data_IF_849287386956
#
_entry.id   IF_849287386956
#
_cell.length_a   1.000
_cell.length_b   1.000
_cell.length_c   1.000
_cell.angle_alpha   90.00
_cell.angle_beta   90.00
_cell.angle_gamma   90.00
#
_symmetry.space_group_name_H-M   'P 1'
#
loop_
_entity.id
_entity.type
_entity.pdbx_description
1 polymer ?
#
# COMPACT_ATOMS: atom_id res chain seq x y z
N UNK A 1 2.23 27.32 -9.63
CA UNK A 1 2.84 26.41 -9.28
C UNK A 1 3.02 25.70 -11.19
N UNK A 2 4.56 25.36 -10.77
CA UNK A 2 4.98 25.24 -12.66
C UNK A 2 4.40 23.78 -13.05
N UNK A 3 3.70 24.42 -14.48
CA UNK A 3 3.17 22.93 -14.74
C UNK A 3 4.04 21.42 -15.00
N UNK A 4 5.26 21.43 -15.10
CA UNK A 4 5.99 20.27 -14.50
C UNK A 4 6.10 19.73 -13.21
N UNK A 5 5.75 20.77 -12.22
CA UNK A 5 5.65 20.08 -10.58
C UNK A 5 4.32 19.48 -11.01
N UNK A 6 3.11 20.42 -11.14
CA UNK A 6 2.09 19.62 -11.20
C UNK A 6 1.95 18.05 -11.67
N UNK A 7 2.57 17.97 -13.06
CA UNK A 7 3.11 16.62 -13.69
C UNK A 7 3.75 15.87 -12.32
N UNK A 8 4.57 16.45 -12.31
CA UNK A 8 5.63 15.07 -11.17
C UNK A 8 4.64 14.63 -9.80
N UNK A 9 3.48 15.99 -9.54
CA UNK A 9 3.11 15.33 -8.22
C UNK A 9 1.90 14.85 -8.78
N UNK A 10 1.59 14.34 -10.04
CA UNK A 10 0.21 13.98 -10.21
C UNK A 10 0.35 12.57 -10.40
N UNK A 11 1.64 12.31 -11.13
CA UNK A 11 2.35 11.40 -11.35
C UNK A 11 2.39 10.18 -10.73
N UNK A 12 3.77 10.43 -9.75
CA UNK A 12 4.19 10.03 -8.34
C UNK A 12 2.91 9.68 -7.18
N UNK A 13 2.09 10.64 -7.05
CA UNK A 13 0.82 10.07 -6.03
C UNK A 13 -0.44 9.42 -6.80
N UNK A 14 -0.29 9.38 -8.30
CA UNK A 14 -0.97 8.72 -8.84
C UNK A 14 -0.62 7.02 -8.80
N UNK A 15 0.45 6.73 -8.97
CA UNK A 15 1.53 5.66 -8.63
C UNK A 15 1.60 4.57 -7.26
N UNK A 16 1.72 6.06 -6.64
CA UNK A 16 1.66 5.56 -4.76
C UNK A 16 0.27 5.19 -4.56
N UNK A 17 -1.06 6.12 -4.86
CA UNK A 17 -2.22 5.96 -4.60
C UNK A 17 -2.44 4.27 -5.02
N UNK A 18 -2.10 4.17 -5.97
CA UNK A 18 -2.26 2.30 -6.74
C UNK A 18 -1.92 1.50 -5.77
N UNK A 19 -0.58 1.85 -5.34
CA UNK A 19 -0.19 0.74 -4.60
C UNK A 19 -0.48 0.74 -3.02
N UNK A 20 -1.29 2.04 -2.13
CA UNK A 20 -1.67 2.47 -1.29
C UNK A 20 -2.89 1.29 -0.99
N UNK A 21 -3.78 2.02 -1.95
CA UNK A 21 -5.24 1.34 -2.04
C UNK A 21 -5.18 -0.57 -2.23
N UNK A 22 -4.03 -0.70 -2.69
CA UNK A 22 -3.55 -2.32 -3.37
C UNK A 22 -3.26 -3.31 -1.56
N UNK A 23 -2.64 -2.28 -1.30
CA UNK A 23 -2.25 -2.36 0.25
C UNK A 23 -3.62 -2.29 1.32
N UNK A 24 -4.02 -0.87 1.17
CA UNK A 24 -5.30 -1.11 1.92
C UNK A 24 -6.56 -2.14 1.64
N UNK A 25 -6.71 -2.60 0.77
CA UNK A 25 -7.50 -3.25 0.85
C UNK A 25 -7.07 -4.78 0.76
N UNK A 26 -6.00 -5.36 1.04
CA UNK A 26 -5.34 -6.48 0.99
C UNK A 26 -5.44 -6.54 2.99
N UNK A 27 -5.14 -5.26 3.31
CA UNK A 27 -4.78 -5.79 4.72
C UNK A 27 -6.31 -5.40 5.32
N UNK A 28 -7.27 -5.02 4.99
CA UNK A 28 -8.52 -4.66 5.24
C UNK A 28 -9.17 -6.43 4.92
N UNK A 29 -9.54 -6.93 3.96
CA UNK A 29 -9.85 -8.70 4.06
C UNK A 29 -8.76 -9.10 4.47
N UNK A 30 -7.11 -9.18 4.94
CA UNK A 30 -6.64 -10.23 6.25
C UNK A 30 -7.29 -9.38 7.24
N UNK A 31 -7.49 -8.07 7.64
CA UNK A 31 -7.92 -7.68 9.16
C UNK A 31 -9.50 -8.55 9.18
N UNK A 32 -10.75 -8.16 8.19
CA UNK A 32 -11.72 -9.35 7.91
C UNK A 32 -11.90 -10.87 8.24
N UNK A 33 -10.69 -11.22 8.12
CA UNK A 33 -10.39 -12.82 7.59
C UNK A 33 -9.81 -12.87 9.28
N UNK A 34 -9.43 -12.31 9.82
CA UNK A 34 -8.17 -12.04 11.38
C UNK A 34 -9.89 -11.56 12.29
N UNK A 35 -10.65 -10.68 11.90
CA UNK A 35 -11.86 -10.40 12.45
C UNK A 35 -12.90 -11.60 13.08
N UNK A 36 -13.42 -12.02 12.07
CA UNK A 36 -14.36 -13.00 11.65
C UNK A 36 -13.17 -14.23 12.11
N UNK A 37 -12.15 -14.80 12.54
CA UNK A 37 -11.32 -15.65 13.26
C UNK A 37 -11.25 -15.51 14.95
N UNK A 38 -11.53 -13.74 15.00
CA UNK A 38 -11.46 -13.47 16.62
C UNK A 38 -12.87 -13.63 16.57
N UNK A 39 -13.97 -13.16 16.40
CA UNK A 39 -15.38 -13.26 16.53
C UNK A 39 -15.64 -14.51 17.24
N UNK A 40 -15.23 -15.67 15.86
CA UNK A 40 -15.13 -17.15 16.07
C UNK A 40 -14.36 -17.63 17.28
N UNK A 41 -13.66 -16.32 17.63
CA UNK A 41 -12.78 -17.50 18.70
C UNK A 41 -12.35 -17.12 19.54
N UNK A 42 -11.88 -16.84 21.43
CA UNK A 42 -10.96 -17.12 22.18
C UNK A 42 -11.18 -15.70 23.59
N UNK A 43 -12.38 -15.14 23.81
CA UNK A 43 -13.10 -14.94 24.79
C UNK A 43 -14.25 -15.22 25.52
N UNK A 44 -15.49 -14.84 24.67
CA UNK A 44 -16.80 -14.47 25.48
C UNK A 44 -17.70 -16.09 25.05
N UNK A 45 -17.38 -16.61 24.33
CA UNK A 45 -18.25 -17.64 24.37
C UNK A 45 -18.06 -19.43 24.79
N UNK A 46 -17.03 -19.30 25.60
CA UNK A 46 -16.80 -20.65 26.70
C UNK A 46 -17.25 -19.94 27.50
N UNK A 47 -18.51 -20.57 28.29
CA UNK A 47 -19.00 -20.72 29.62
C UNK A 47 -17.62 -21.08 30.45
N UNK A 48 -17.25 -19.85 31.87
CA UNK A 48 -16.12 -20.33 32.31
C UNK A 48 -16.41 -21.91 33.31
N UNK A 49 -16.45 -22.53 32.87
CA UNK A 49 -16.84 -24.38 33.04
C UNK A 49 -15.87 -24.62 34.84
N UNK A 50 -14.62 -24.30 34.84
CA UNK A 50 -13.74 -24.45 35.57
C UNK A 50 -13.70 -23.56 36.46
N UNK A 51 -13.92 -22.37 36.26
CA UNK A 51 -15.25 -21.52 37.70
C UNK A 51 -16.33 -21.70 38.49
N UNK A 52 -17.27 -21.97 37.37
CA UNK A 52 -18.65 -22.25 37.95
C UNK A 52 -17.91 -23.93 38.48
N UNK A 53 -17.43 -24.72 38.47
CA UNK A 53 -16.84 -25.95 39.01
C UNK A 53 -16.12 -25.67 39.96
N UNK A 54 -15.18 -24.27 40.40
CA UNK A 54 -14.90 -24.52 41.73
C UNK A 54 -15.91 -24.01 42.94
N UNK A 55 -16.97 -22.94 42.48
CA UNK A 55 -17.91 -22.50 43.37
C UNK A 55 -18.91 -23.83 43.83
N UNK A 56 -18.63 -24.83 42.88
CA UNK A 56 -19.60 -26.51 43.39
C UNK A 56 -19.24 -26.74 44.56
N UNK A 57 -19.52 -27.23 45.43
CA UNK A 57 -19.43 -27.58 46.95
C UNK A 57 -20.55 -28.66 47.11
N UNK A 58 -19.95 -29.84 48.05
CA UNK A 58 -20.75 -30.77 48.33
C UNK A 58 -21.01 -30.38 49.68
N UNK A 59 -22.62 -30.54 49.72
CA UNK A 59 -22.90 -30.19 51.55
C UNK A 59 -23.88 -31.71 51.53
N UNK A 60 -23.38 -32.57 52.37
CA UNK A 60 -24.60 -33.65 53.22
C UNK A 60 -24.03 -34.77 51.78
N UNK A 61 -23.11 -34.55 51.25
CA UNK A 61 -22.78 -35.42 50.14
C UNK A 61 -23.24 -35.36 48.62
N UNK A 62 -24.41 -34.66 48.81
CA UNK A 62 -25.32 -34.21 47.46
C UNK A 62 -24.25 -33.23 47.07
N UNK A 63 -24.36 -32.82 45.47
CA UNK A 63 -23.38 -31.49 44.83
C UNK A 63 -24.30 -30.37 45.02
N UNK A 64 -24.18 -29.05 45.45
CA UNK A 64 -24.90 -27.75 45.70
C UNK A 64 -23.57 -26.54 44.89
N UNK A 65 -24.44 -25.84 44.61
CA UNK A 65 -23.98 -24.58 43.92
C UNK A 65 -24.14 -23.72 44.92
N UNK A 66 -22.86 -23.08 44.82
CA UNK A 66 -23.09 -21.92 45.56
C UNK A 66 -23.74 -20.43 44.96
N UNK A 67 -23.85 -19.03 45.78
CA UNK A 67 -24.70 -18.37 44.62
C UNK A 67 -23.92 -17.66 43.46
N UNK A 68 -22.49 -17.98 43.93
CA UNK A 68 -21.69 -17.18 42.67
C UNK A 68 -22.03 -18.39 41.38
N UNK A 69 -21.49 -19.62 41.63
CA UNK A 69 -22.15 -20.31 40.47
C UNK A 69 -23.52 -20.33 39.69
N UNK A 70 -24.86 -20.25 40.68
CA UNK A 70 -26.28 -19.71 40.28
C UNK A 70 -25.87 -18.14 39.49
N UNK A 71 -25.24 -17.71 40.08
CA UNK A 71 -25.03 -16.36 39.35
C UNK A 71 -24.55 -16.16 37.67
N UNK A 72 -23.57 -17.13 37.78
CA UNK A 72 -22.76 -17.11 36.33
C UNK A 72 -23.81 -18.22 35.57
N UNK A 73 -24.04 -19.13 36.25
CA UNK A 73 -25.45 -19.78 35.13
C UNK A 73 -26.47 -19.08 34.41
N UNK A 74 -26.68 -17.82 35.66
CA UNK A 74 -28.41 -17.24 35.11
C UNK A 74 -27.80 -16.07 33.93
N UNK A 75 -26.52 -15.59 34.66
CA UNK A 75 -25.88 -14.69 33.17
C UNK A 75 -25.46 -14.92 31.90
N UNK A 76 -25.27 -16.23 31.97
CA UNK A 76 -25.17 -17.37 30.69
C UNK A 76 -26.40 -17.60 30.03
N UNK A 77 -27.50 -17.78 30.65
CA UNK A 77 -29.02 -18.53 29.87
C UNK A 77 -28.83 -19.14 29.93
N UNK A 78 -27.91 -20.67 30.77
CA UNK A 78 -27.43 -21.89 30.50
C UNK A 78 -28.30 -22.43 31.89
N UNK A 79 -28.43 -23.60 31.38
CA UNK A 79 -28.65 -24.79 32.37
C UNK A 79 -27.59 -25.61 32.76
N UNK A 80 -27.76 -26.14 34.10
CA UNK A 80 -26.59 -27.63 34.50
C UNK A 80 -26.88 -28.70 34.99
N UNK A 81 -26.09 -29.89 35.03
CA UNK A 81 -26.88 -30.88 35.65
C UNK A 81 -25.30 -31.85 35.94
N UNK A 82 -25.37 -32.12 36.93
CA UNK A 82 -24.06 -33.47 37.38
C UNK A 82 -25.16 -34.99 36.91
N UNK A 83 -24.40 -35.67 36.77
CA UNK A 83 -24.56 -37.18 36.02
C UNK A 83 -23.49 -37.81 37.21
N UNK A 84 -24.23 -38.74 37.62
CA UNK A 84 -23.30 -39.91 38.14
C UNK A 84 -22.90 -41.24 37.18
N UNK A 85 -21.82 -42.07 37.52
CA UNK A 85 -21.46 -42.89 36.81
C UNK A 85 -22.46 -44.25 36.17
N UNK A 86 -23.33 -43.97 36.94
CA UNK A 86 -24.68 -44.93 36.49
C UNK A 86 -25.80 -44.04 35.34
N UNK A 87 -25.24 -42.52 34.62
CA UNK A 87 -25.92 -41.86 33.78
C UNK A 87 -27.29 -40.98 34.57
N UNK A 88 -27.11 -41.04 35.94
CA UNK A 88 -28.26 -40.18 36.63
C UNK A 88 -28.45 -39.27 37.20
N UNK A 89 -29.17 -38.50 36.78
CA UNK A 89 -28.61 -36.94 37.80
C UNK A 89 -29.11 -36.59 38.81
N UNK A 90 -28.11 -36.66 39.73
CA UNK A 90 -27.55 -36.44 40.99
C UNK A 90 -27.85 -34.54 41.52
N UNK A 91 -27.61 -33.67 40.75
CA UNK A 91 -28.01 -32.49 40.80
C UNK A 91 -28.62 -31.91 39.25
N UNK A 92 -29.84 -30.97 39.72
CA UNK A 92 -29.35 -30.33 38.69
C UNK A 92 -30.32 -28.49 38.77
N UNK A 93 -29.79 -27.88 37.57
CA UNK A 93 -30.71 -26.35 38.03
C UNK A 93 -30.68 -25.77 36.31
N UNK A 94 -32.02 -25.14 36.36
CA UNK A 94 -32.69 -24.94 35.24
C UNK A 94 -32.84 -25.72 33.98
N UNK A 95 -32.96 -27.47 34.15
CA UNK A 95 -32.69 -28.54 33.23
C UNK A 95 -34.26 -28.25 32.55
N UNK A 96 -34.89 -27.89 31.21
CA UNK A 96 -35.81 -28.18 30.79
C UNK A 96 -36.31 -29.82 31.15
N UNK A 97 -37.90 -29.15 31.50
CA UNK A 97 -38.42 -30.86 31.96
C UNK A 97 -38.65 -31.58 30.80
N UNK A 98 -38.48 -31.39 29.66
CA UNK A 98 -38.80 -32.35 28.84
C UNK A 98 -37.34 -33.42 28.64
N UNK A 99 -36.45 -32.88 28.84
CA UNK A 99 -35.04 -33.92 28.88
C UNK A 99 -35.16 -35.41 29.97
N UNK A 100 -35.03 -36.23 29.67
CA UNK A 100 -34.74 -37.50 30.55
C UNK A 100 -33.64 -37.21 31.55
N UNK A 101 -34.09 -37.12 33.43
CA UNK A 101 -32.79 -37.59 34.29
C UNK A 101 -32.26 -38.52 34.65
N UNK A 102 -31.96 -39.27 33.18
CA UNK A 102 -31.48 -40.62 33.42
C UNK A 102 -30.95 -41.16 31.47
N UNK A 103 -29.28 -41.00 32.02
CA UNK A 103 -28.93 -41.05 30.42
C UNK A 103 -28.46 -42.41 30.65
N UNK A 104 -28.39 -43.34 29.16
CA UNK A 104 -27.42 -44.20 29.01
C UNK A 104 -26.14 -44.13 28.40
N UNK A 105 -25.16 -44.44 29.00
CA UNK A 105 -23.73 -44.22 27.87
C UNK A 105 -23.62 -44.20 26.92
N UNK A 106 -24.32 -44.55 26.18
CA UNK A 106 -24.82 -43.96 24.66
C UNK A 106 -25.02 -43.17 24.59
N UNK A 107 -26.13 -42.24 24.98
CA UNK A 107 -26.53 -41.24 25.09
C UNK A 107 -25.34 -39.74 26.11
N UNK A 108 -24.86 -40.24 26.62
CA UNK A 108 -23.74 -39.45 27.05
C UNK A 108 -22.47 -39.71 26.09
N UNK A 109 -22.20 -40.43 25.30
CA UNK A 109 -21.56 -40.13 24.29
C UNK A 109 -21.71 -39.59 22.88
N UNK A 110 -22.81 -39.57 22.63
CA UNK A 110 -23.86 -38.91 21.64
C UNK A 110 -23.26 -37.48 22.23
N UNK A 111 -23.91 -36.82 22.95
CA UNK A 111 -24.46 -35.21 23.41
C UNK A 111 -22.70 -34.59 23.84
N UNK A 112 -22.18 -36.36 24.39
CA UNK A 112 -20.65 -35.25 24.81
C UNK A 112 -19.79 -34.74 23.76
N UNK A 113 -20.00 -34.75 22.40
CA UNK A 113 -19.85 -34.43 21.00
C UNK A 113 -20.46 -33.26 21.16
N UNK A 114 -21.42 -32.62 21.29
CA UNK A 114 -21.86 -31.23 20.70
C UNK A 114 -23.11 -31.11 21.18
N UNK A 115 -24.29 -31.59 21.74
CA UNK A 115 -25.55 -31.10 21.19
C UNK A 115 -26.16 -32.69 21.96
N UNK A 116 -26.79 -31.96 23.51
CA UNK A 116 -28.35 -32.81 23.89
C UNK A 116 -29.29 -32.46 23.37
N UNK A 117 -30.48 -33.41 22.01
CA UNK A 117 -31.06 -32.79 21.52
C UNK A 117 -31.34 -31.35 20.52
N UNK A 118 -31.47 -30.50 21.06
CA UNK A 118 -31.27 -29.55 20.38
C UNK A 118 -30.26 -28.61 21.33
N UNK A 119 -30.15 -28.95 22.19
CA UNK A 119 -29.22 -27.77 23.08
C UNK A 119 -28.15 -28.30 22.90
N UNK A 120 -27.34 -26.95 22.98
CA UNK A 120 -25.56 -26.97 22.34
C UNK A 120 -24.82 -26.91 24.46
N UNK A 121 -24.35 -28.32 24.08
CA UNK A 121 -23.71 -28.77 25.53
C UNK A 121 -21.86 -29.26 25.63
N UNK A 122 -21.89 -28.32 26.69
CA UNK A 122 -20.29 -28.81 27.45
C UNK A 122 -20.75 -29.22 28.79
N UNK A 123 -19.30 -30.52 28.51
CA UNK A 123 -18.99 -31.45 29.59
C UNK A 123 -17.74 -31.37 30.06
N UNK A 124 -17.71 -31.46 31.08
CA UNK A 124 -16.57 -31.42 32.49
C UNK A 124 -16.74 -32.49 33.07
N UNK A 125 -15.94 -33.51 32.85
CA UNK A 125 -15.69 -34.32 34.37
C UNK A 125 -15.18 -33.31 35.99
N UNK A 126 -15.74 -34.72 37.12
CA UNK A 126 -15.40 -33.66 38.10
C UNK A 126 -15.11 -35.48 39.01
N UNK A 127 -14.74 -34.75 40.09
CA UNK A 127 -14.67 -36.17 41.32
C UNK A 127 -16.26 -36.54 41.61
N UNK A 128 -16.85 -35.87 41.44
CA UNK A 128 -18.24 -36.20 41.57
C UNK A 128 -19.37 -37.06 41.12
N UNK A 129 -18.66 -37.05 39.77
CA UNK A 129 -19.49 -36.76 38.65
C UNK A 129 -18.98 -36.63 36.82
N UNK A 130 -20.32 -36.76 36.00
CA UNK A 130 -19.86 -35.30 34.78
C UNK A 130 -20.96 -34.14 34.88
N UNK A 131 -20.10 -33.10 34.80
CA UNK A 131 -20.80 -31.81 34.89
C UNK A 131 -21.36 -31.95 33.59
N UNK A 132 -23.00 -31.57 33.38
CA UNK A 132 -22.97 -31.03 32.07
C UNK A 132 -24.38 -29.54 31.84
N UNK A 133 -23.27 -29.00 30.78
CA UNK A 133 -24.11 -27.28 30.99
C UNK A 133 -24.54 -26.89 29.17
N UNK A 134 -25.94 -27.15 29.91
CA UNK A 134 -26.50 -26.97 28.28
C UNK A 134 -27.03 -25.11 27.80
N UNK A 135 -26.57 -24.71 26.56
CA UNK A 135 -27.69 -23.23 26.09
C UNK A 135 -28.40 -23.58 25.53
N UNK A 136 -29.36 -22.48 25.68
CA UNK A 136 -30.52 -22.16 24.69
C UNK A 136 -30.05 -22.60 23.34
N UNK A 137 -30.84 -23.04 23.09
CA UNK A 137 -31.01 -23.39 21.22
C UNK A 137 -30.60 -22.12 20.53
N UNK A 138 -29.91 -22.09 19.70
CA UNK A 138 -29.31 -21.10 18.89
C UNK A 138 -28.69 -19.76 19.32
N UNK A 139 -28.10 -20.26 20.90
CA UNK A 139 -27.33 -19.06 21.43
C UNK A 139 -25.98 -19.33 21.17
N UNK A 140 -25.69 -20.42 21.24
CA UNK A 140 -24.07 -21.17 21.13
C UNK A 140 -24.07 -22.49 19.66
N UNK A 141 -22.87 -21.70 18.70
CA UNK A 141 -22.92 -22.88 17.57
C UNK A 141 -21.54 -24.09 17.94
N UNK A 142 -21.32 -24.86 18.16
CA UNK A 142 -20.34 -25.72 18.77
C UNK A 142 -19.95 -26.21 17.07
N UNK A 143 -18.93 -25.38 16.80
CA UNK A 143 -18.11 -26.18 15.61
C UNK A 143 -16.97 -26.70 15.97
N UNK A 144 -16.81 -28.08 15.16
CA UNK A 144 -15.65 -28.80 15.39
C UNK A 144 -15.28 -28.86 14.10
N UNK A 145 -13.81 -28.20 14.33
CA UNK A 145 -12.73 -28.01 13.02
C UNK A 145 -11.92 -29.37 13.15
N UNK A 146 -12.30 -30.72 13.15
CA UNK A 146 -11.35 -31.54 12.75
C UNK A 146 -10.74 -31.18 11.10
N UNK A 147 -9.22 -30.97 11.30
CA UNK A 147 -8.43 -30.50 10.36
C UNK A 147 -7.23 -31.89 10.34
N UNK A 148 -7.55 -32.38 9.20
CA UNK A 148 -5.95 -33.23 9.25
C UNK A 148 -4.86 -32.50 9.15
N UNK A 149 -3.98 -32.55 10.38
CA UNK A 149 -2.63 -31.79 10.43
C UNK A 149 -2.02 -31.76 9.08
N UNK A 150 -1.78 -32.81 8.30
CA UNK A 150 -1.33 -32.67 7.27
C UNK A 150 -1.37 -31.87 6.22
N UNK A 151 -2.87 -31.33 6.12
CA UNK A 151 -3.03 -29.54 5.43
C UNK A 151 -2.69 -28.42 6.47
N UNK A 152 -2.18 -28.58 7.30
CA UNK A 152 -2.23 -27.15 8.19
C UNK A 152 -0.79 -26.41 7.73
N UNK A 153 -0.04 -27.40 7.46
CA UNK A 153 1.51 -26.69 7.45
C UNK A 153 1.64 -26.24 5.67
N UNK A 154 0.97 -27.02 4.82
CA UNK A 154 1.08 -26.16 3.77
C UNK A 154 0.23 -25.23 3.04
N UNK A 155 -0.98 -25.14 3.94
CA UNK A 155 -1.91 -24.30 4.33
C UNK A 155 -1.16 -22.37 4.37
N UNK A 156 -0.35 -22.80 5.71
CA UNK A 156 0.16 -21.89 6.25
C UNK A 156 1.89 -21.34 5.37
N UNK A 157 2.01 -22.10 4.71
CA UNK A 157 3.25 -22.05 3.82
C UNK A 157 2.89 -21.07 2.40
N UNK A 158 1.57 -21.69 2.28
CA UNK A 158 0.80 -20.55 0.88
C UNK A 158 -0.12 -19.67 1.12
N UNK A 159 -0.11 -19.11 2.38
CA UNK A 159 -0.08 -18.18 2.71
C UNK A 159 1.01 -17.20 2.91
N UNK A 160 1.83 -17.65 3.58
CA UNK A 160 3.36 -16.75 4.03
C UNK A 160 4.21 -16.80 1.66
N UNK A 161 3.82 -17.86 1.32
CA UNK A 161 3.99 -17.58 -0.88
C UNK A 161 3.28 -16.42 -1.29
N UNK A 162 2.32 -16.65 -0.64
CA UNK A 162 1.11 -15.73 -1.41
C UNK A 162 1.44 -13.89 -0.87
N UNK A 163 1.88 -14.14 0.28
CA UNK A 163 2.44 -12.48 0.78
C UNK A 163 3.56 -11.95 0.11
N UNK A 164 4.55 -12.96 0.21
CA UNK A 164 6.26 -12.79 -0.56
C UNK A 164 5.51 -12.76 -1.32
N UNK A 165 5.12 -13.19 -2.83
CA UNK A 165 4.62 -12.84 -4.25
C UNK A 165 4.14 -11.77 -4.42
N UNK A 166 3.12 -10.97 -3.43
CA UNK A 166 2.58 -9.62 -3.70
C UNK A 166 3.64 -8.70 -3.06
N UNK A 167 4.83 -8.64 -2.20
CA UNK A 167 5.82 -7.96 -1.89
C UNK A 167 6.79 -7.88 -3.50
N UNK A 168 6.86 -8.94 -3.65
CA UNK A 168 7.43 -9.02 -5.30
C UNK A 168 7.10 -7.95 -6.22
N UNK A 169 5.49 -8.76 -6.62
CA UNK A 169 5.10 -7.69 -7.55
C UNK A 169 4.37 -6.05 -6.91
N UNK A 170 4.72 -5.82 -6.07
CA UNK A 170 4.60 -4.24 -5.65
C UNK A 170 6.17 -3.87 -6.23
N UNK A 171 7.28 -4.36 -5.56
CA UNK A 171 8.90 -3.82 -6.00
C UNK A 171 8.87 -4.11 -7.24
N UNK A 172 8.13 -4.64 -8.04
CA UNK A 172 8.39 -4.82 -9.36
C UNK A 172 7.50 -3.44 -10.23
N UNK A 173 6.22 -3.32 -9.66
CA UNK A 173 5.68 -2.15 -9.91
C UNK A 173 6.31 -0.85 -9.79
N UNK A 174 6.93 -0.69 -8.35
CA UNK A 174 7.58 0.23 -8.30
C UNK A 174 8.91 0.71 -8.86
N UNK A 175 9.72 -0.30 -9.16
CA UNK A 175 11.00 -0.47 -10.16
C UNK A 175 10.67 -0.01 -11.42
N UNK A 176 9.56 -0.71 -11.80
CA UNK A 176 8.88 -0.54 -13.55
C UNK A 176 8.64 1.27 -13.34
N UNK A 177 7.76 1.53 -12.64
CA UNK A 177 6.92 2.81 -12.50
C UNK A 177 8.46 3.76 -12.33
N UNK A 178 9.04 3.80 -11.64
CA UNK A 178 10.69 4.58 -11.41
C UNK A 178 11.57 4.45 -12.91
N UNK A 179 11.74 3.29 -13.78
CA UNK A 179 12.51 3.31 -14.68
C UNK A 179 11.87 4.28 -16.08
N UNK A 180 10.02 4.30 -15.56
CA UNK A 180 9.45 4.56 -17.34
C UNK A 180 9.77 6.52 -16.51
N UNK A 181 9.78 6.61 -15.45
CA UNK A 181 9.92 8.13 -15.24
C UNK A 181 11.59 8.53 -15.55
N UNK A 182 12.36 7.79 -15.38
CA UNK A 182 13.79 8.02 -15.70
C UNK A 182 14.17 8.26 -17.01
N UNK A 183 13.30 7.04 -18.10
CA UNK A 183 13.31 7.24 -19.77
C UNK A 183 12.61 7.98 -20.45
N UNK A 184 11.42 8.67 -19.37
CA UNK A 184 10.79 10.09 -20.09
C UNK A 184 11.46 11.21 -19.54
N UNK A 185 12.33 11.40 -18.70
CA UNK A 185 13.30 12.35 -18.41
C UNK A 185 14.63 12.32 -19.31
N UNK A 186 15.52 11.08 -19.73
CA UNK A 186 16.64 11.35 -20.33
C UNK A 186 16.37 12.00 -21.36
N UNK A 187 15.54 11.98 -22.16
CA UNK A 187 15.43 13.31 -23.07
C UNK A 187 15.39 14.64 -22.93
N UNK A 188 14.81 15.35 -21.95
CA UNK A 188 14.78 16.65 -21.81
C UNK A 188 16.10 16.64 -21.00
N UNK A 189 16.79 15.88 -20.25
CA UNK A 189 18.11 16.58 -19.54
C UNK A 189 19.05 16.68 -20.67
N UNK A 190 19.04 15.32 -21.67
CA UNK A 190 19.72 15.75 -23.10
C UNK A 190 19.63 16.92 -23.69
N UNK A 191 18.49 17.19 -24.07
CA UNK A 191 18.38 18.39 -24.07
C UNK A 191 18.19 19.72 -24.19
N UNK A 192 18.26 19.94 -22.36
CA UNK A 192 18.88 21.06 -21.59
C UNK A 192 20.16 21.11 -21.80
N UNK A 193 21.06 19.60 -21.95
CA UNK A 193 22.51 19.74 -22.24
C UNK A 193 22.85 20.33 -23.51
N UNK A 194 21.71 20.18 -24.90
CA UNK A 194 22.46 20.19 -25.78
C UNK A 194 22.06 21.86 -25.94
N UNK A 195 20.94 22.06 -25.37
CA UNK A 195 20.59 23.75 -25.32
C UNK A 195 22.11 24.79 -24.56
N UNK A 196 22.14 24.34 -23.39
CA UNK A 196 23.93 24.96 -23.25
C UNK A 196 25.07 24.97 -24.38
N UNK A 197 25.14 23.76 -24.51
CA UNK A 197 26.32 23.66 -25.78
C UNK A 197 26.04 24.50 -27.12
N UNK A 198 25.04 25.42 -27.08
CA UNK A 198 24.33 26.14 -28.63
C UNK A 198 24.43 24.80 -29.62
N UNK A 199 23.63 23.61 -29.24
CA UNK A 199 23.64 22.79 -30.47
C UNK A 199 22.08 22.53 -30.52
N UNK A 200 22.09 22.55 -31.82
CA UNK A 200 20.66 22.20 -32.22
C UNK A 200 19.88 20.83 -31.64
N UNK A 201 18.74 20.62 -31.04
CA UNK A 201 17.66 19.83 -30.96
C UNK A 201 16.70 19.78 -30.76
N UNK A 202 15.74 18.78 -30.86
CA UNK A 202 14.00 18.60 -31.08
C UNK A 202 13.76 17.53 -30.15
N UNK A 203 12.75 17.97 -29.48
CA UNK A 203 12.24 16.98 -28.44
C UNK A 203 10.71 16.79 -28.78
N UNK A 204 9.89 15.31 -28.97
CA UNK A 204 9.12 15.08 -29.50
C UNK A 204 7.74 15.67 -28.38
N UNK A 205 7.13 16.56 -29.54
CA UNK A 205 5.87 16.72 -28.48
C UNK A 205 4.74 15.94 -28.32
N UNK A 206 4.42 14.35 -27.61
CA UNK A 206 3.68 14.17 -27.54
C UNK A 206 3.63 13.46 -26.26
N UNK A 207 2.54 12.90 -25.67
CA UNK A 207 2.18 12.54 -24.40
C UNK A 207 2.09 13.45 -23.17
N UNK A 208 2.45 12.86 -22.07
CA UNK A 208 2.33 13.52 -21.20
C UNK A 208 3.37 14.97 -20.37
N UNK A 209 4.41 14.69 -21.47
CA UNK A 209 5.84 15.66 -21.00
C UNK A 209 5.46 16.61 -22.81
N UNK A 210 4.53 16.82 -23.00
CA UNK A 210 4.70 17.29 -24.68
C UNK A 210 4.90 19.08 -24.08
N UNK A 211 3.89 19.45 -23.01
CA UNK A 211 3.93 20.73 -22.96
C UNK A 211 5.34 21.33 -22.19
N UNK A 212 6.37 20.29 -21.99
CA UNK A 212 7.49 20.55 -21.62
C UNK A 212 8.51 20.45 -22.22
N UNK A 213 8.70 19.60 -23.28
CA UNK A 213 9.04 19.08 -24.89
C UNK A 213 8.94 20.72 -25.89
N UNK A 214 7.31 21.07 -25.84
CA UNK A 214 7.17 22.19 -26.67
C UNK A 214 7.71 23.18 -26.20
N UNK A 215 8.10 23.51 -24.84
CA UNK A 215 8.34 24.85 -23.76
C UNK A 215 9.95 24.98 -24.36
N UNK A 216 10.81 23.94 -24.07
CA UNK A 216 12.37 23.68 -24.31
C UNK A 216 12.58 23.66 -25.93
N UNK A 217 11.97 23.33 -26.68
CA UNK A 217 11.66 23.52 -28.55
C UNK A 217 12.55 24.96 -28.49
N UNK A 218 11.05 26.15 -27.90
CA UNK A 218 10.51 27.14 -28.26
C UNK A 218 12.27 27.97 -27.77
N UNK A 219 12.35 27.69 -26.34
CA UNK A 219 13.78 28.09 -25.93
C UNK A 219 14.55 27.87 -26.79
N UNK A 220 15.20 27.15 -27.57
CA UNK A 220 15.77 26.83 -28.38
C UNK A 220 16.03 27.36 -29.30
N UNK A 221 14.85 27.14 -30.53
CA UNK A 221 14.78 28.29 -30.99
C UNK A 221 14.84 29.84 -30.91
N UNK A 222 14.19 30.27 -30.32
CA UNK A 222 14.51 31.65 -29.55
C UNK A 222 15.85 31.94 -29.38
N UNK A 223 16.72 31.31 -28.77
CA UNK A 223 18.27 31.24 -28.15
C UNK A 223 18.80 31.09 -29.84
N UNK A 224 18.85 30.54 -30.39
CA UNK A 224 19.30 30.19 -31.73
C UNK A 224 19.18 31.63 -32.68
N UNK A 225 17.89 31.75 -32.70
CA UNK A 225 17.33 33.18 -33.45
C UNK A 225 18.07 34.49 -33.17
N UNK A 226 18.01 34.57 -32.07
CA UNK A 226 18.67 35.65 -30.78
C UNK A 226 20.37 35.81 -31.40
N UNK A 227 20.94 34.05 -31.57
CA UNK A 227 22.65 34.22 -31.84
C UNK A 227 22.56 34.65 -33.39
N UNK A 228 21.84 34.27 -34.10
CA UNK A 228 21.60 34.15 -35.98
C UNK A 228 21.55 35.86 -36.07
N UNK A 229 20.64 36.47 -35.50
CA UNK A 229 20.57 37.85 -35.95
C UNK A 229 22.00 39.00 -35.36
N UNK A 230 21.87 38.71 -34.16
CA UNK A 230 23.38 39.00 -33.65
C UNK A 230 24.69 38.66 -34.63
N UNK A 231 24.88 37.52 -35.08
CA UNK A 231 25.77 37.49 -36.36
C UNK A 231 25.62 37.98 -37.33
N UNK A 232 24.29 38.21 -38.11
CA UNK A 232 23.71 38.74 -38.69
C UNK A 232 24.19 40.28 -39.07
N UNK A 233 23.72 40.82 -37.28
CA UNK A 233 23.82 42.26 -37.17
C UNK A 233 25.54 42.80 -37.15
N UNK A 234 26.25 42.11 -36.76
CA UNK A 234 27.65 42.24 -36.83
C UNK A 234 28.24 42.07 -37.98
N UNK A 235 27.64 41.29 -38.69
CA UNK A 235 28.23 41.27 -39.87
C UNK A 235 27.66 42.34 -41.33
N UNK A 236 26.52 42.93 -40.84
CA UNK A 236 25.63 44.26 -41.59
C UNK A 236 26.78 45.20 -41.41
N UNK A 237 26.91 45.72 -39.74
CA UNK A 237 27.81 46.77 -39.52
C UNK A 237 29.38 46.58 -40.14
N UNK A 238 29.98 45.68 -39.97
CA UNK A 238 31.29 45.58 -40.62
C UNK A 238 31.44 45.46 -42.07
N UNK A 239 30.12 45.39 -42.53
CA UNK A 239 30.27 45.32 -44.19
C UNK A 239 29.80 46.77 -44.45
N UNK A 240 28.94 47.92 -43.29
CA UNK A 240 29.30 48.88 -43.59
C UNK A 240 29.99 49.76 -43.28
N UNK A 241 30.92 49.82 -42.30
CA UNK A 241 31.70 50.20 -41.58
C UNK A 241 33.06 49.90 -42.89
N UNK A 242 33.28 49.19 -43.39
CA UNK A 242 34.57 48.84 -44.52
C UNK A 242 33.97 49.92 -45.68
N UNK A 243 33.18 49.58 -46.06
CA UNK A 243 32.86 50.80 -47.59
C UNK A 243 33.47 52.22 -47.11
N UNK A 244 33.26 52.92 -46.36
CA UNK A 244 33.61 54.06 -46.05
C UNK A 244 35.36 54.03 -45.54
N UNK A 245 35.30 53.14 -44.90
CA UNK A 245 36.55 53.09 -44.41
C UNK A 245 37.73 52.79 -45.96
N UNK A 246 37.11 51.81 -46.63
CA UNK A 246 37.92 51.91 -47.85
C UNK A 246 38.06 52.83 -48.71
N UNK A 247 37.22 53.20 -48.59
CA UNK A 247 37.01 55.00 -49.74
C UNK A 247 38.15 55.48 -49.13
N UNK A 248 37.87 56.49 -47.76
CA UNK A 248 39.42 56.87 -46.64
C UNK A 248 40.80 56.56 -47.03
N UNK A 249 40.74 55.07 -47.17
CA UNK A 249 42.34 54.52 -47.59
C UNK A 249 42.29 54.49 -49.03
N UNK A 250 41.63 54.58 -50.02
CA UNK A 250 41.49 54.84 -51.54
C UNK A 250 42.24 55.68 -51.63
N UNK A 251 41.14 56.81 -51.20
CA UNK A 251 41.82 58.50 -51.25
C UNK A 251 43.28 58.72 -50.49
N UNK A 252 43.77 58.18 -49.28
CA UNK A 252 44.98 58.62 -48.89
C UNK A 252 45.83 58.08 -49.96
N UNK A 253 46.08 56.95 -50.21
CA UNK A 253 46.90 56.17 -51.07
C UNK A 253 46.97 57.25 -52.79
N UNK A 254 45.87 57.77 -53.02
CA UNK A 254 45.67 58.40 -54.01
C UNK A 254 46.44 59.85 -53.19
N UNK A 255 46.36 60.44 -52.27
CA UNK A 255 47.33 61.81 -51.98
C UNK A 255 48.54 61.51 -51.40
N UNK A 256 49.26 59.81 -51.18
CA UNK A 256 50.56 59.65 -51.11
C UNK A 256 51.30 59.50 -52.37
N UNK A 257 50.80 59.07 -53.50
CA UNK A 257 51.66 59.06 -54.78
C UNK A 257 51.56 60.03 -55.51
N UNK A 258 50.56 61.09 -55.06
CA UNK A 258 50.52 62.25 -55.96
C UNK A 258 51.94 63.22 -55.83
N UNK A 259 52.64 63.56 -56.48
CA UNK A 259 54.54 64.06 -56.20
C UNK A 259 54.28 65.40 -56.81
N UNK A 260 52.95 66.19 -56.71
CA UNK A 260 52.54 67.53 -56.57
C UNK A 260 52.26 67.99 -55.06
N UNK A 261 52.22 67.33 -54.30
CA UNK A 261 51.68 67.82 -52.66
C UNK A 261 52.50 67.75 -51.94
N UNK A 262 52.89 68.57 -51.15
CA UNK A 262 54.11 68.84 -49.92
C UNK A 262 54.21 67.39 -49.58
N UNK A 263 55.73 66.92 -49.33
CA UNK A 263 56.15 65.83 -48.59
C UNK A 263 55.63 65.46 -47.26
N UNK A 264 55.26 66.74 -46.61
CA UNK A 264 54.84 66.43 -45.19
C UNK A 264 53.17 65.86 -45.33
N UNK A 265 52.25 66.24 -46.12
CA UNK A 265 51.01 65.87 -46.31
C UNK A 265 51.23 64.25 -46.98
N UNK A 266 51.84 63.63 -48.07
CA UNK A 266 52.19 62.95 -48.56
C UNK A 266 52.38 61.89 -46.82
N UNK A 267 53.43 62.26 -46.54
CA UNK A 267 53.72 61.48 -45.26
C UNK A 267 52.51 61.32 -44.03
N UNK A 268 52.20 62.04 -44.22
CA UNK A 268 51.14 61.65 -43.74
C UNK A 268 49.77 60.80 -44.08
N UNK A 269 49.81 61.17 -45.04
CA UNK A 269 48.34 60.11 -46.25
C UNK A 269 49.28 58.34 -46.12
N UNK A 270 50.79 57.97 -45.80
CA UNK A 270 51.90 57.45 -46.25
C UNK A 270 50.78 56.36 -44.52
N UNK A 271 50.39 57.26 -43.70
CA UNK A 271 50.50 56.40 -42.09
C UNK A 271 48.86 55.66 -42.21
N UNK A 272 48.52 56.21 -43.20
CA UNK A 272 46.55 55.25 -43.48
C UNK A 272 46.92 54.31 -44.46
N UNK A 273 47.54 54.23 -45.30
CA UNK A 273 47.84 53.22 -46.58
C UNK A 273 48.63 51.55 -46.42
#
# INVERSE_FOLDING_TARGET
>A
MNTAERFFRRYIFSTIRIIVLFLAVKVLLAGTFFFIAYLNGVADSNFPIEDFSSHMTALNGKPTADTQALEILHHANAWAMILNDDGTVIWENGLPEELPRKYTATDIAMFSRWYLDDYPVNIWKRADGLLVIGFIPGSVFNHYISTNTAYIGPFCIGIGIAFLINIFLMLYLFVRGAHQVEKSMEPILNGIQSLSQGKKFHLEEKGELAEINAGLNRAGEYLMKKDNTRAEWIRGISHDVRTPLSIIYGYACEIEDNASLPFSVRKQAKAIC
#
